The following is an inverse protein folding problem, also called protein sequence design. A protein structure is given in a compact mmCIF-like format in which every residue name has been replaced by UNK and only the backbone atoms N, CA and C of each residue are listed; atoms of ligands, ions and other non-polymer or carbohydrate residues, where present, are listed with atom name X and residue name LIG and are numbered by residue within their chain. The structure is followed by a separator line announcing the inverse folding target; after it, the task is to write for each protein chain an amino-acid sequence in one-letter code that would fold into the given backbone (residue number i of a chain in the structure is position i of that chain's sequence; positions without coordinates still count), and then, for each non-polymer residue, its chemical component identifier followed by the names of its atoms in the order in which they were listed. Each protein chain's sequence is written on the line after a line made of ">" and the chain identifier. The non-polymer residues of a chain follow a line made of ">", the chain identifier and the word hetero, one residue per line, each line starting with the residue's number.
data_IF_884879807310
#
_entry.id   IF_884879807310
#
_cell.length_a   1.000
_cell.length_b   1.000
_cell.length_c   1.000
_cell.angle_alpha   90.00
_cell.angle_beta   90.00
_cell.angle_gamma   90.00
#
_symmetry.space_group_name_H-M   'P 1'
#
loop_
_entity.id
_entity.type
_entity.pdbx_description
1 polymer ?
#
# COMPACT_ATOMS: atom_id res chain seq x y z
N UNK A 1 29.46 -12.04 -18.15
CA UNK A 1 28.43 -13.06 -17.29
C UNK A 1 27.75 -11.92 -17.01
N UNK A 2 26.71 -11.78 -17.76
CA UNK A 2 25.61 -10.52 -17.32
C UNK A 2 24.63 -11.27 -15.86
N UNK A 3 24.89 -10.48 -14.89
CA UNK A 3 23.91 -10.21 -13.81
C UNK A 3 22.63 -9.70 -14.33
N UNK A 4 22.05 -10.15 -15.30
CA UNK A 4 20.58 -9.99 -14.59
C UNK A 4 20.15 -9.86 -13.65
N UNK A 5 20.14 -8.05 -13.18
CA UNK A 5 19.36 -8.10 -12.02
C UNK A 5 18.11 -8.44 -12.39
N UNK A 6 17.40 -9.39 -11.32
CA UNK A 6 15.84 -10.37 -11.38
C UNK A 6 15.32 -8.82 -11.65
N UNK A 7 13.84 -8.72 -11.99
CA UNK A 7 13.43 -8.02 -12.08
C UNK A 7 12.20 -7.18 -10.68
N UNK A 8 12.84 -5.89 -10.74
CA UNK A 8 12.55 -5.29 -9.52
C UNK A 8 10.59 -5.25 -9.18
N UNK A 9 10.44 -5.56 -7.74
CA UNK A 9 8.82 -5.69 -7.72
C UNK A 9 8.64 -3.95 -8.04
N UNK A 10 7.16 -4.28 -8.71
CA UNK A 10 6.77 -2.74 -8.80
C UNK A 10 6.72 -1.97 -7.26
N UNK A 11 6.04 -2.36 -6.11
CA UNK A 11 5.99 -2.30 -4.59
C UNK A 11 7.23 -1.32 -4.25
N UNK A 12 8.58 -2.32 -4.58
CA UNK A 12 9.73 -2.07 -4.01
C UNK A 12 10.41 -0.31 -4.72
N UNK A 13 10.25 -0.30 -5.75
CA UNK A 13 10.36 1.21 -6.84
C UNK A 13 9.23 2.11 -6.00
N UNK A 14 7.73 1.63 -5.86
CA UNK A 14 7.40 2.85 -5.32
C UNK A 14 7.81 3.00 -3.88
N UNK A 15 7.99 2.15 -3.11
CA UNK A 15 8.05 2.39 -2.04
C UNK A 15 9.73 2.97 -1.68
N UNK A 16 10.55 2.65 -2.42
CA UNK A 16 11.58 4.22 -2.77
C UNK A 16 11.40 5.69 -2.78
N UNK A 17 9.91 5.93 -3.87
CA UNK A 17 9.48 6.71 -4.10
C UNK A 17 9.38 7.44 -2.80
N UNK A 18 8.21 6.45 -2.24
CA UNK A 18 7.53 7.22 -1.14
C UNK A 18 8.36 7.66 0.10
N UNK A 19 9.42 7.05 0.47
CA UNK A 19 10.33 6.90 1.23
C UNK A 19 11.07 8.20 1.08
N UNK A 20 11.25 7.92 0.17
CA UNK A 20 12.21 9.53 -0.53
C UNK A 20 11.01 11.34 0.06
N UNK A 21 10.16 10.96 0.41
CA UNK A 21 8.90 12.05 1.16
C UNK A 21 8.41 12.53 -0.75
N UNK A 22 8.74 11.76 -1.57
CA UNK A 22 7.68 12.36 -2.75
C UNK A 22 6.66 11.34 -2.86
N UNK A 23 5.20 11.55 -3.56
CA UNK A 23 3.76 11.29 -3.43
C UNK A 23 3.79 10.77 -4.74
N UNK A 24 3.98 9.87 -5.47
CA UNK A 24 3.51 8.83 -6.42
C UNK A 24 2.07 8.46 -6.41
N UNK A 25 0.90 9.43 -7.07
CA UNK A 25 -0.29 8.70 -6.97
C UNK A 25 -0.95 9.10 -8.41
N UNK A 26 -2.55 8.47 -8.65
CA UNK A 26 -2.77 8.46 -9.85
C UNK A 26 -3.86 9.78 -9.73
N UNK A 27 -3.57 10.66 -10.91
CA UNK A 27 -4.62 12.01 -10.91
C UNK A 27 -6.19 11.63 -11.13
N UNK A 28 -6.80 12.15 -10.39
CA UNK A 28 -8.32 11.44 -10.54
C UNK A 28 -8.89 12.61 -11.76
N UNK A 29 -8.58 13.74 -11.93
CA UNK A 29 -8.61 14.83 -13.14
C UNK A 29 -8.33 14.07 -14.16
N UNK A 30 -7.80 13.39 -14.73
CA UNK A 30 -7.22 12.76 -16.02
C UNK A 30 -7.12 11.13 -15.98
N UNK A 31 -6.71 10.55 -14.92
CA UNK A 31 -6.38 9.37 -14.36
C UNK A 31 -5.01 9.21 -15.24
N UNK A 32 -4.09 10.08 -14.92
CA UNK A 32 -2.59 9.54 -15.39
C UNK A 32 -1.92 9.48 -14.24
N UNK A 33 -0.43 8.98 -13.76
CA UNK A 33 0.25 8.86 -12.75
C UNK A 33 0.97 10.22 -12.59
N UNK A 34 0.80 10.68 -11.50
CA UNK A 34 1.58 12.11 -11.32
C UNK A 34 1.91 12.04 -10.06
N UNK A 35 3.26 12.82 -10.04
CA UNK A 35 4.01 12.89 -8.88
C UNK A 35 4.20 14.22 -8.11
N UNK A 36 3.99 14.45 -6.77
CA UNK A 36 4.69 15.23 -6.27
C UNK A 36 5.92 15.63 -5.12
N UNK A 37 6.49 16.51 -5.26
CA UNK A 37 8.04 16.61 -4.80
C UNK A 37 8.57 15.53 -5.45
N UNK A 38 8.66 15.71 -6.97
CA UNK A 38 9.81 14.40 -7.45
C UNK A 38 11.05 15.18 -7.61
N UNK A 39 11.33 16.61 -7.05
CA UNK A 39 12.48 16.44 -6.48
C UNK A 39 13.44 16.20 -5.21
N UNK A 40 12.71 15.09 -4.34
CA UNK A 40 13.01 14.60 -3.43
C UNK A 40 13.70 13.03 -4.18
N UNK A 41 13.14 12.82 -5.21
CA UNK A 41 13.47 11.13 -5.52
C UNK A 41 15.06 10.94 -6.16
N UNK A 42 15.59 9.93 -5.34
CA UNK A 42 16.88 10.12 -6.35
C UNK A 42 17.50 9.66 -7.60
N UNK A 43 18.11 10.32 -8.99
CA UNK A 43 17.90 10.09 -9.96
C UNK A 43 18.01 8.80 -10.41
N UNK A 44 18.66 7.45 -9.67
CA UNK A 44 18.56 6.18 -9.69
C UNK A 44 17.03 5.61 -9.63
N UNK A 45 16.77 6.18 -8.80
CA UNK A 45 15.22 5.46 -8.84
C UNK A 45 13.99 6.17 -9.87
N UNK A 46 14.16 7.55 -9.67
CA UNK A 46 13.53 7.60 -11.60
C UNK A 46 13.89 7.10 -12.23
N UNK A 47 15.04 6.86 -12.95
CA UNK A 47 15.11 6.15 -13.48
C UNK A 47 14.69 4.19 -13.84
N UNK A 48 14.85 4.32 -12.69
CA UNK A 48 14.63 2.36 -12.28
C UNK A 48 12.32 3.00 -12.81
N UNK A 49 12.04 4.02 -12.45
CA UNK A 49 10.57 4.43 -12.18
C UNK A 49 10.25 4.40 -13.61
N UNK A 50 11.05 4.95 -14.79
CA UNK A 50 10.98 5.57 -16.27
C UNK A 50 11.35 4.01 -16.85
N UNK A 51 11.99 3.39 -16.48
CA UNK A 51 11.79 1.79 -17.10
C UNK A 51 10.94 0.87 -16.95
N UNK A 52 10.18 1.19 -15.55
CA UNK A 52 9.08 0.08 -15.23
C UNK A 52 7.73 1.39 -15.04
N UNK A 53 7.65 2.02 -16.33
CA UNK A 53 6.53 2.81 -16.17
C UNK A 53 5.40 2.40 -16.59
N UNK A 54 5.19 0.98 -17.30
CA UNK A 54 4.19 0.62 -17.82
C UNK A 54 3.42 -0.45 -16.44
N UNK A 55 4.40 -1.22 -15.92
CA UNK A 55 4.28 -1.88 -14.62
C UNK A 55 3.43 -0.67 -13.29
N UNK A 56 4.03 -0.43 -13.74
CA UNK A 56 3.69 0.67 -12.45
C UNK A 56 2.45 1.70 -12.79
N UNK A 57 2.00 2.35 -13.88
CA UNK A 57 0.76 2.07 -14.67
C UNK A 57 -0.19 1.19 -14.61
N UNK A 58 -0.11 0.18 -14.66
CA UNK A 58 -0.85 -0.85 -14.47
C UNK A 58 -0.72 -1.10 -13.25
N UNK A 59 0.02 -1.25 -12.45
CA UNK A 59 -0.32 -1.50 -10.90
C UNK A 59 -1.47 -0.23 -10.56
N UNK A 60 -1.28 0.94 -10.48
CA UNK A 60 -2.35 2.02 -10.30
C UNK A 60 -3.33 2.20 -11.05
N UNK A 61 -3.58 1.46 -12.27
CA UNK A 61 -5.17 1.27 -12.34
C UNK A 61 -5.63 0.29 -12.59
N UNK A 62 -4.96 -0.84 -11.53
CA UNK A 62 -5.62 -1.76 -10.58
C UNK A 62 -6.26 -1.51 -9.61
N UNK A 63 -6.01 -0.06 -9.20
CA UNK A 63 -6.74 0.61 -8.02
C UNK A 63 -7.44 1.55 -8.32
N UNK A 64 -8.20 1.49 -9.91
CA UNK A 64 -9.39 2.64 -9.41
C UNK A 64 -10.65 2.28 -9.25
N UNK A 65 -10.83 1.10 -9.27
CA UNK A 65 -12.28 0.51 -8.66
C UNK A 65 -12.67 -0.44 -7.90
N UNK A 66 -11.28 -0.69 -6.82
CA UNK A 66 -11.18 -1.26 -5.81
C UNK A 66 -12.12 -0.40 -4.44
N UNK A 67 -12.69 -1.91 -4.05
CA UNK A 67 -13.26 -1.31 -2.76
C UNK A 67 -12.93 -0.59 -1.41
N UNK A 68 -13.58 -0.09 -0.71
CA UNK A 68 -12.67 1.11 0.33
C UNK A 68 -12.06 0.56 1.74
N UNK A 69 -12.77 -1.28 1.76
CA UNK A 69 -11.73 -2.33 2.07
C UNK A 69 -10.36 -2.30 2.11
N UNK A 70 -10.43 -2.44 0.92
CA UNK A 70 -9.11 -2.80 -0.02
C UNK A 70 -8.04 -1.40 0.07
N UNK A 71 -8.70 0.09 -0.06
CA UNK A 71 -8.14 1.29 0.25
C UNK A 71 -7.52 0.96 1.67
N UNK A 72 -8.30 0.49 2.51
CA UNK A 72 -7.97 1.01 4.26
C UNK A 72 -7.09 0.30 4.46
N UNK A 73 -7.00 -1.13 3.72
CA UNK A 73 -6.02 -2.30 3.93
C UNK A 73 -4.34 -2.07 3.79
N UNK A 74 -4.86 -1.73 2.35
CA UNK A 74 -3.31 -0.76 1.61
C UNK A 74 -2.72 0.14 2.75
N UNK A 75 -3.28 1.49 3.03
CA UNK A 75 -3.02 2.24 3.86
C UNK A 75 -2.62 1.84 4.90
N UNK A 76 -3.23 0.91 5.90
CA UNK A 76 -2.95 0.50 7.35
C UNK A 76 -1.05 -0.62 6.77
N UNK A 77 -1.39 -0.97 5.82
CA UNK A 77 -0.07 -1.94 5.08
C UNK A 77 1.00 -0.74 4.75
N UNK A 78 0.83 0.41 4.12
CA UNK A 78 1.70 0.90 4.23
C UNK A 78 2.70 2.15 5.03
N UNK A 79 1.46 2.15 5.87
CA UNK A 79 1.86 2.74 7.62
C UNK A 79 2.94 1.91 7.95
N UNK A 80 2.70 0.40 8.23
CA UNK A 80 3.26 -0.48 8.56
C UNK A 80 4.64 -0.42 8.22
N UNK A 81 4.70 -0.67 6.58
CA UNK A 81 5.87 -0.60 6.29
C UNK A 81 6.64 0.73 6.25
N UNK A 82 6.09 1.64 6.86
CA UNK A 82 7.33 2.60 6.68
C UNK A 82 7.39 2.85 5.46
N UNK A 83 6.21 3.15 4.40
CA UNK A 83 6.25 3.71 2.87
C UNK A 83 5.45 5.03 2.81
N UNK A 84 4.70 5.26 3.30
CA UNK A 84 3.75 6.09 3.64
C UNK A 84 2.84 6.50 4.93
N UNK A 85 3.08 7.85 5.63
CA UNK A 85 2.79 7.64 7.07
C UNK A 85 1.16 8.79 7.16
N UNK A 86 0.72 8.46 7.94
CA UNK A 86 -0.62 8.67 8.21
C UNK A 86 -0.87 8.66 9.65
N UNK A 87 -0.98 9.82 10.16
CA UNK A 87 -1.17 10.09 11.66
C UNK A 87 -2.43 9.49 12.07
N UNK A 88 -3.25 9.88 11.53
CA UNK A 88 -4.65 9.57 12.06
C UNK A 88 -4.85 8.31 12.08
N UNK A 89 -4.10 7.24 11.07
CA UNK A 89 -4.28 5.59 11.02
C UNK A 89 -3.56 5.19 12.19
N UNK A 90 -2.27 5.78 12.55
CA UNK A 90 -1.70 5.64 13.37
C UNK A 90 -1.84 5.74 14.87
N UNK A 91 -2.74 7.60 15.07
CA UNK A 91 -3.64 7.24 16.16
C UNK A 91 -4.64 6.03 16.44
N UNK A 92 -5.48 5.75 15.18
CA UNK A 92 -6.63 5.10 15.50
C UNK A 92 -5.80 3.49 15.77
N UNK A 93 -4.59 3.06 15.85
CA UNK A 93 -4.55 1.82 15.80
C UNK A 93 -3.61 1.74 17.18
N UNK A 94 -2.92 2.59 17.59
CA UNK A 94 -3.01 2.85 18.75
C UNK A 94 -3.87 2.91 20.06
N UNK A 95 -4.80 3.26 19.64
CA UNK A 95 -6.17 3.50 20.45
C UNK A 95 -7.13 2.07 20.12
N UNK A 96 -7.21 1.42 19.33
CA UNK A 96 -7.43 0.17 19.09
C UNK A 96 -6.92 -0.39 18.80
N UNK A 97 -5.92 -1.28 20.22
CA UNK A 97 -5.33 -2.82 19.66
C UNK A 97 -6.13 -4.20 19.49
N UNK A 98 -7.34 -3.87 19.13
CA UNK A 98 -8.17 -5.08 18.58
C UNK A 98 -7.90 -5.00 17.23
N UNK A 99 -7.83 -3.72 16.69
CA UNK A 99 -7.96 -3.44 15.16
C UNK A 99 -6.62 -3.93 14.74
N UNK A 100 -5.71 -3.11 16.00
CA UNK A 100 -3.87 -3.69 14.89
C UNK A 100 -3.51 -5.19 15.45
N UNK A 101 -4.57 -5.91 16.26
CA UNK A 101 -4.50 -7.65 16.21
C UNK A 101 -5.14 -7.92 14.97
N UNK A 102 -6.15 -7.33 14.71
CA UNK A 102 -6.52 -8.25 13.64
C UNK A 102 -6.11 -7.88 12.26
N UNK A 103 -5.31 -6.77 11.87
CA UNK A 103 -4.25 -6.66 10.51
C UNK A 103 -3.21 -7.74 10.78
N UNK A 104 -2.53 -7.74 12.04
CA UNK A 104 -1.35 -8.80 12.21
C UNK A 104 -2.21 -10.13 12.07
N UNK A 105 -3.40 -10.79 12.22
CA UNK A 105 -3.66 -11.94 12.13
C UNK A 105 -4.17 -11.71 10.44
N UNK A 106 -4.48 -10.91 10.09
CA UNK A 106 -4.77 -10.71 8.26
C UNK A 106 -3.57 -10.84 7.73
N UNK A 107 -2.59 -10.65 8.02
CA UNK A 107 -1.42 -10.88 7.53
C UNK A 107 -0.98 -12.10 7.61
N UNK A 108 -0.72 -12.68 8.43
CA UNK A 108 -0.86 -14.19 8.74
C UNK A 108 -1.57 -15.46 7.77
N UNK A 109 -2.80 -14.79 7.81
CA UNK A 109 -3.27 -15.70 6.61
C UNK A 109 -3.19 -15.31 5.36
N UNK A 110 -2.43 -14.22 4.31
CA UNK A 110 -1.55 -14.30 3.65
C UNK A 110 -0.41 -14.72 3.44
N UNK A 111 0.12 -14.87 4.56
CA UNK A 111 1.28 -16.04 4.44
C UNK A 111 1.05 -17.20 4.57
N UNK A 112 0.22 -17.73 5.16
CA UNK A 112 -0.46 -19.12 5.03
C UNK A 112 -1.07 -19.24 3.15
N UNK A 113 -1.48 -18.41 2.89
CA UNK A 113 -1.75 -18.17 1.45
C UNK A 113 -0.17 -18.15 0.63
N UNK A 114 0.42 -18.06 0.90
CA UNK A 114 1.86 -18.08 -0.04
C UNK A 114 2.44 -16.55 0.09
N UNK A 115 2.14 -15.70 0.49
CA UNK A 115 2.78 -14.42 0.58
C UNK A 115 3.98 -14.22 1.54
N UNK A 116 4.67 -14.01 0.82
CA UNK A 116 6.47 -13.67 1.22
C UNK A 116 7.69 -12.75 1.22
N UNK A 117 6.79 -11.79 0.63
CA UNK A 117 8.09 -10.60 0.32
C UNK A 117 7.15 -9.66 0.12
N UNK A 118 7.09 -8.56 1.38
CA UNK A 118 6.22 -7.13 1.41
C UNK A 118 5.93 -6.64 0.56
N UNK A 119 7.36 -6.81 -0.92
CA UNK A 119 6.73 -6.17 -2.17
C UNK A 119 6.14 -6.65 -2.95
N UNK A 120 5.90 -8.22 -2.89
CA UNK A 120 4.49 -8.52 -3.70
C UNK A 120 3.57 -7.99 -3.33
N UNK A 121 2.46 -8.01 -4.67
CA UNK A 121 0.92 -7.63 -4.56
C UNK A 121 0.25 -8.26 -3.63
N UNK A 122 0.43 -7.92 -2.24
CA UNK A 122 -0.65 -8.83 -1.28
C UNK A 122 -2.01 -9.72 -1.80
N UNK A 123 -2.75 -8.82 -3.06
CA UNK A 123 -4.45 -8.78 -3.34
C UNK A 123 -4.16 -9.96 -3.71
N UNK A 124 -3.07 -11.14 -4.33
CA UNK A 124 -2.81 -12.13 -5.12
C UNK A 124 -2.72 -13.27 -4.44
N UNK A 125 -3.09 -12.84 -3.00
CA UNK A 125 -2.74 -13.89 -2.45
C UNK A 125 -3.99 -14.18 -0.89
N UNK A 126 -5.09 -13.06 -1.10
CA UNK A 126 -6.29 -12.78 -0.25
C UNK A 126 -7.24 -14.33 -0.93
N UNK A 127 -8.02 -14.69 -0.18
CA UNK A 127 -9.11 -15.48 -0.24
C UNK A 127 -10.39 -14.42 0.77
N UNK A 128 -11.72 -15.63 0.94
CA UNK A 128 -12.45 -15.53 1.81
C UNK A 128 -12.55 -14.74 3.25
N UNK A 129 -11.42 -15.92 3.99
CA UNK A 129 -10.52 -15.44 5.18
C UNK A 129 -10.64 -13.98 5.31
N UNK A 130 -9.73 -13.74 4.64
CA UNK A 130 -8.75 -12.41 4.53
C UNK A 130 -9.97 -11.06 4.11
N UNK A 131 -10.66 -11.63 3.32
CA UNK A 131 -11.55 -10.23 2.82
C UNK A 131 -12.93 -10.20 3.77
N UNK A 132 -13.04 -11.18 4.52
CA UNK A 132 -14.21 -10.99 6.01
C UNK A 132 -13.03 -10.36 6.93
N UNK A 133 -12.47 -10.57 6.96
CA UNK A 133 -10.82 -9.52 8.29
C UNK A 133 -11.22 -8.42 7.72
N UNK A 134 -10.69 -7.98 6.52
CA UNK A 134 -10.26 -6.43 6.04
C UNK A 134 -11.58 -5.82 6.18
N UNK A 135 -13.14 -6.34 5.81
CA UNK A 135 -14.28 -6.04 6.22
C UNK A 135 -14.78 -5.47 7.43
N UNK A 136 -14.07 -6.00 8.82
CA UNK A 136 -14.16 -5.76 9.55
C UNK A 136 -13.27 -4.90 10.23
N UNK A 137 -12.34 -4.77 10.02
CA UNK A 137 -11.09 -3.76 10.08
C UNK A 137 -11.34 -2.68 9.58
N UNK A 138 -12.18 -2.58 8.03
CA UNK A 138 -12.74 -1.04 8.14
C UNK A 138 -13.69 -0.63 8.39
N UNK A 139 -14.59 -1.48 9.23
CA UNK A 139 -15.82 -1.39 9.81
C UNK A 139 -16.03 -0.75 10.61
N UNK A 140 -14.55 -1.27 11.69
CA UNK A 140 -13.86 -0.30 12.60
C UNK A 140 -13.18 0.74 12.48
N UNK A 141 -12.48 1.15 11.46
CA UNK A 141 -11.77 2.13 10.69
C UNK A 141 -13.09 3.14 10.50
N UNK A 142 -14.21 3.42 10.25
CA UNK A 142 -15.34 4.20 10.00
C UNK A 142 -16.07 4.61 11.43
N UNK A 143 -16.64 3.28 12.10
CA UNK A 143 -16.76 4.27 13.65
C UNK A 143 -15.88 4.57 14.40
N UNK A 144 -14.42 4.61 14.51
CA UNK A 144 -13.63 5.68 14.47
C UNK A 144 -14.09 7.21 14.12
N UNK A 145 -13.31 6.82 12.79
CA UNK A 145 -13.75 8.18 12.23
C UNK A 145 -14.85 8.96 12.53
N UNK A 146 -16.00 8.65 12.97
CA UNK A 146 -17.26 8.88 13.17
C UNK A 146 -17.31 9.42 14.45
N UNK A 147 -16.62 8.98 14.99
CA UNK A 147 -16.30 9.25 16.86
C UNK A 147 -16.16 10.43 17.00
N UNK A 148 -15.37 11.36 15.72
CA UNK A 148 -14.94 12.43 16.32
C UNK A 148 -14.41 12.93 17.27
N UNK A 149 -12.62 12.62 17.31
CA UNK A 149 -11.72 12.83 17.88
C UNK A 149 -11.64 14.49 18.19
N UNK A 150 -12.08 14.88 19.35
CA UNK A 150 -12.12 15.67 19.95
C UNK A 150 -10.66 16.21 20.24
#
# INVERSE_FOLDING_TARGET
>A
MGCETPPMQVLEILSLIWKSGADIYLDESDGRIAIKRQNCIPAEVMQLAEQNFSEIDAWFQSWKDVSAEQVTIRKIFYEFCGWQHNKQLYEWLLTDSDSLQMFYDWTIVLVANGWTDMYEDYRQFENDESNAMARKIYERAIIYAKKGHK
#
